data_IF_664562507932
#
_entry.id   IF_664562507932
#
_cell.length_a   1.000
_cell.length_b   1.000
_cell.length_c   1.000
_cell.angle_alpha   90.00
_cell.angle_beta   90.00
_cell.angle_gamma   90.00
#
_symmetry.space_group_name_H-M   'P 1'
#
loop_
_entity.id
_entity.type
_entity.pdbx_description
1 polymer ?
#
# COMPACT_ATOMS: atom_id res chain seq x y z
N UNK A 1 -94.08 28.50 -15.56
CA UNK A 1 -94.68 27.63 -16.04
C UNK A 1 -93.52 27.04 -16.72
N UNK A 2 -93.79 25.26 -16.70
CA UNK A 2 -93.03 24.53 -17.55
C UNK A 2 -91.04 24.74 -18.02
N UNK A 3 -90.71 23.93 -18.00
CA UNK A 3 -90.62 22.04 -18.08
C UNK A 3 -89.31 21.21 -17.78
N UNK A 4 -89.88 20.55 -17.02
CA UNK A 4 -89.12 19.21 -16.93
C UNK A 4 -88.84 18.52 -18.51
N UNK A 5 -87.49 18.28 -18.95
CA UNK A 5 -87.42 16.91 -19.54
C UNK A 5 -86.05 16.06 -19.51
N UNK A 6 -85.71 14.65 -18.78
CA UNK A 6 -85.01 14.03 -18.49
C UNK A 6 -84.20 13.45 -20.12
N UNK A 7 -83.08 13.40 -19.73
CA UNK A 7 -82.29 12.02 -20.59
C UNK A 7 -80.45 12.08 -20.09
N UNK A 8 -80.74 10.85 -19.12
CA UNK A 8 -80.05 10.14 -18.82
C UNK A 8 -78.15 9.94 -19.42
N UNK A 9 -77.48 9.10 -19.22
CA UNK A 9 -76.59 9.48 -18.35
C UNK A 9 -74.80 9.01 -19.23
N UNK A 10 -73.98 8.84 -18.47
CA UNK A 10 -72.50 8.05 -18.83
C UNK A 10 -71.65 9.42 -19.10
N UNK A 11 -70.89 10.12 -18.30
CA UNK A 11 -69.42 9.85 -17.87
C UNK A 11 -69.07 10.02 -16.70
N UNK A 12 -68.26 8.95 -16.26
CA UNK A 12 -67.74 8.72 -15.04
C UNK A 12 -65.74 9.60 -15.39
N UNK A 13 -66.14 10.30 -14.21
CA UNK A 13 -64.61 10.53 -14.01
C UNK A 13 -63.29 10.20 -14.23
N UNK A 14 -62.69 10.57 -14.94
CA UNK A 14 -61.19 10.02 -15.13
C UNK A 14 -60.17 11.06 -15.34
N UNK A 15 -60.14 11.31 -14.28
CA UNK A 15 -58.49 12.23 -14.27
C UNK A 15 -57.39 11.74 -14.64
N UNK A 16 -57.18 11.55 -15.86
CA UNK A 16 -55.24 11.35 -16.31
C UNK A 16 -54.15 11.91 -15.42
N UNK A 17 -53.98 11.51 -14.64
CA UNK A 17 -52.83 12.34 -13.55
C UNK A 17 -51.50 11.53 -14.44
N UNK A 18 -51.15 12.43 -15.60
CA UNK A 18 -49.71 12.24 -16.29
C UNK A 18 -49.02 12.92 -15.54
N UNK A 19 -48.23 11.48 -14.97
CA UNK A 19 -47.32 11.61 -14.29
C UNK A 19 -45.94 11.55 -15.15
N UNK A 20 -45.56 12.33 -15.69
CA UNK A 20 -43.78 12.57 -15.72
C UNK A 20 -43.19 11.84 -15.28
N UNK A 21 -43.08 10.51 -15.38
CA UNK A 21 -41.73 10.20 -14.84
C UNK A 21 -40.69 10.60 -15.48
N UNK A 22 -39.85 11.69 -14.98
CA UNK A 22 -38.55 12.23 -15.39
C UNK A 22 -37.78 10.97 -15.04
N UNK A 23 -37.32 10.07 -15.58
CA UNK A 23 -36.59 8.86 -15.57
C UNK A 23 -35.14 9.69 -14.82
N UNK A 24 -34.60 10.02 -13.70
CA UNK A 24 -33.42 10.04 -13.49
C UNK A 24 -32.80 8.73 -13.55
N UNK A 25 -32.22 8.96 -14.77
CA UNK A 25 -30.86 7.82 -15.20
C UNK A 25 -29.74 8.04 -14.17
N UNK A 26 -30.01 7.49 -13.11
CA UNK A 26 -29.15 6.58 -12.01
C UNK A 26 -27.45 6.76 -12.40
N UNK A 27 -27.00 7.40 -13.16
CA UNK A 27 -25.54 7.13 -13.43
C UNK A 27 -24.99 6.69 -12.00
N UNK A 28 -24.65 4.70 -12.47
CA UNK A 28 -24.44 4.13 -11.65
C UNK A 28 -22.56 5.04 -11.23
N UNK A 29 -22.42 5.62 -9.95
CA UNK A 29 -21.33 6.42 -9.67
C UNK A 29 -20.57 4.78 -9.71
N UNK A 30 -19.86 4.41 -10.66
CA UNK A 30 -18.66 3.27 -10.79
C UNK A 30 -17.95 3.73 -10.55
N UNK A 31 -17.16 3.74 -9.32
CA UNK A 31 -16.00 4.40 -8.17
C UNK A 31 -14.80 3.20 -9.10
N UNK A 32 -14.46 3.85 -10.01
CA UNK A 32 -12.98 3.27 -10.68
C UNK A 32 -11.74 2.65 -9.73
N UNK A 33 -11.73 1.19 -9.71
CA UNK A 33 -11.24 0.57 -8.70
C UNK A 33 -9.37 1.43 -8.77
N UNK A 34 -8.82 1.49 -7.69
CA UNK A 34 -7.62 1.88 -6.84
C UNK A 34 -6.58 1.30 -7.77
N UNK A 35 -6.01 2.02 -8.90
CA UNK A 35 -5.07 1.63 -10.14
C UNK A 35 -4.25 1.02 -9.37
N UNK A 36 -3.48 1.50 -8.42
CA UNK A 36 -2.57 0.48 -7.15
C UNK A 36 -2.53 -0.94 -6.81
N UNK A 37 -3.88 -0.84 -6.44
CA UNK A 37 -4.30 -2.40 -6.28
C UNK A 37 -5.05 -3.25 -7.21
N UNK A 38 -5.33 -2.64 -8.30
CA UNK A 38 -5.28 -3.35 -9.92
C UNK A 38 -4.40 -4.02 -10.30
N UNK A 39 -2.95 -2.63 -10.42
CA UNK A 39 -1.75 -3.35 -10.40
C UNK A 39 -1.40 -4.66 -9.28
N UNK A 40 -1.28 -4.67 -7.95
CA UNK A 40 -1.07 -5.20 -7.26
C UNK A 40 -1.94 -6.77 -7.16
N UNK A 41 -3.26 -6.81 -7.60
CA UNK A 41 -3.48 -7.85 -7.32
C UNK A 41 -3.59 -8.83 -8.76
N UNK A 42 -3.29 -8.15 -10.16
CA UNK A 42 -3.73 -9.05 -11.37
C UNK A 42 -1.75 -8.81 -11.92
N UNK A 43 -1.10 -7.64 -11.69
CA UNK A 43 -0.19 -7.29 -12.85
C UNK A 43 1.33 -7.86 -11.48
N UNK A 44 1.57 -7.45 -10.42
CA UNK A 44 2.90 -7.81 -9.96
C UNK A 44 3.22 -8.67 -9.68
N UNK A 45 2.34 -10.09 -9.65
CA UNK A 45 2.69 -11.40 -9.26
C UNK A 45 3.99 -11.37 -10.51
N UNK A 46 3.47 -11.04 -11.73
CA UNK A 46 4.71 -11.36 -13.02
C UNK A 46 5.73 -9.76 -13.12
N UNK A 47 5.08 -8.58 -12.67
CA UNK A 47 6.11 -7.49 -12.99
C UNK A 47 7.02 -7.05 -11.95
N UNK A 48 6.42 -7.82 -10.86
CA UNK A 48 7.12 -7.31 -9.34
C UNK A 48 6.50 -6.63 -8.97
N UNK A 49 6.46 -6.27 -7.35
CA UNK A 49 6.19 -5.09 -7.27
C UNK A 49 6.45 -3.68 -7.24
N UNK A 50 7.73 -3.47 -7.76
CA UNK A 50 8.53 -2.54 -8.10
C UNK A 50 8.35 -2.20 -9.10
N UNK A 51 8.01 -3.25 -10.68
CA UNK A 51 7.48 -2.77 -12.17
C UNK A 51 8.97 -3.37 -12.48
N UNK A 52 9.70 -3.69 -11.89
CA UNK A 52 11.34 -4.48 -12.40
C UNK A 52 11.42 -5.63 -13.12
N UNK A 53 10.43 -6.11 -13.11
CA UNK A 53 10.03 -7.30 -14.10
C UNK A 53 10.73 -8.74 -13.17
N UNK A 54 11.17 -8.55 -11.81
CA UNK A 54 11.59 -9.26 -11.05
C UNK A 54 11.03 -9.83 -9.84
N UNK A 55 9.59 -10.79 -10.79
CA UNK A 55 8.92 -11.22 -9.45
C UNK A 55 9.37 -12.93 -9.26
N UNK A 56 8.74 -13.59 -8.04
CA UNK A 56 9.05 -15.01 -7.94
C UNK A 56 8.82 -16.31 -9.23
N UNK A 57 8.07 -15.26 -10.37
CA UNK A 57 7.78 -16.25 -11.53
C UNK A 57 8.97 -15.42 -12.68
N UNK A 58 9.53 -14.78 -12.54
CA UNK A 58 10.58 -14.06 -13.58
C UNK A 58 11.06 -15.53 -14.20
N UNK A 59 11.94 -16.66 -13.38
CA UNK A 59 12.64 -17.58 -14.14
C UNK A 59 11.92 -18.42 -14.62
N UNK A 60 10.17 -18.55 -14.29
CA UNK A 60 9.92 -19.48 -14.88
C UNK A 60 8.86 -18.77 -16.46
N UNK A 61 9.36 -17.76 -16.83
CA UNK A 61 8.43 -16.89 -17.70
C UNK A 61 10.05 -16.81 -19.15
N UNK A 62 9.29 -17.24 -20.47
CA UNK A 62 9.88 -16.68 -21.66
C UNK A 62 9.25 -16.46 -22.74
N UNK A 63 9.41 -15.05 -23.01
CA UNK A 63 10.37 -14.48 -22.50
C UNK A 63 9.92 -13.68 -21.02
N UNK A 64 11.42 -13.26 -20.48
CA UNK A 64 11.01 -12.52 -18.97
C UNK A 64 9.49 -11.18 -19.35
N UNK A 65 8.98 -10.86 -17.81
CA UNK A 65 8.48 -9.59 -17.50
C UNK A 65 8.88 -8.57 -18.13
N UNK A 66 8.67 -7.27 -18.58
CA UNK A 66 9.19 -6.33 -18.99
C UNK A 66 9.34 -5.68 -17.23
N UNK A 67 10.92 -5.08 -17.46
CA UNK A 67 11.36 -4.14 -16.62
C UNK A 67 10.93 -2.77 -17.03
N UNK A 68 10.25 -2.13 -16.38
CA UNK A 68 9.54 -0.92 -16.66
C UNK A 68 10.57 0.13 -15.91
N UNK A 69 11.37 -0.11 -14.97
CA UNK A 69 12.05 0.67 -14.12
C UNK A 69 13.30 1.54 -15.40
N UNK A 70 13.37 0.71 -16.62
CA UNK A 70 14.56 1.52 -17.34
C UNK A 70 14.25 2.32 -18.57
N UNK A 71 14.58 2.93 -18.59
CA UNK A 71 14.84 4.42 -19.39
C UNK A 71 14.58 3.57 -20.71
N UNK A 72 15.27 2.73 -20.99
CA UNK A 72 15.46 2.50 -22.41
C UNK A 72 13.63 1.77 -22.74
N UNK A 73 12.99 1.09 -21.81
CA UNK A 73 11.79 0.88 -21.83
C UNK A 73 10.59 1.95 -21.43
N UNK A 74 11.28 3.45 -20.77
CA UNK A 74 10.02 4.22 -20.83
C UNK A 74 10.32 4.96 -22.21
N UNK A 75 11.33 5.39 -23.03
CA UNK A 75 11.12 5.44 -24.20
C UNK A 75 10.62 4.99 -25.67
N UNK A 76 10.32 3.52 -25.39
CA UNK A 76 9.83 2.36 -26.61
C UNK A 76 8.61 2.39 -26.02
N UNK A 77 8.11 2.23 -24.58
CA UNK A 77 6.82 1.85 -24.41
C UNK A 77 5.69 2.80 -24.39
N UNK A 78 5.01 3.61 -25.62
CA UNK A 78 4.28 4.47 -25.54
C UNK A 78 2.40 3.70 -24.67
N UNK A 79 2.36 4.57 -24.20
CA UNK A 79 0.71 5.06 -23.66
C UNK A 79 -0.23 3.95 -23.85
N UNK A 80 -0.52 4.29 -25.51
CA UNK A 80 -1.69 3.24 -26.33
C UNK A 80 -1.05 1.87 -26.35
N UNK A 81 0.69 2.31 -27.04
CA UNK A 81 1.06 0.60 -26.76
C UNK A 81 0.88 -0.03 -25.31
N UNK A 82 1.10 0.52 -24.16
CA UNK A 82 0.81 -0.27 -22.87
C UNK A 82 -0.90 -0.58 -22.67
N UNK A 83 -1.54 0.33 -23.31
CA UNK A 83 -3.09 -0.08 -23.27
C UNK A 83 -3.48 -1.46 -24.27
N UNK A 84 -3.03 -0.88 -25.34
CA UNK A 84 -3.15 -2.14 -26.24
C UNK A 84 -2.42 -3.68 -25.91
N UNK A 85 -1.74 -3.22 -25.43
CA UNK A 85 -0.52 -4.98 -24.62
C UNK A 85 -1.66 -5.77 -23.70
N UNK A 86 -1.78 -4.60 -23.05
CA UNK A 86 -2.63 -4.70 -21.52
C UNK A 86 -4.32 -5.36 -21.92
N UNK A 87 -5.02 -4.56 -23.10
CA UNK A 87 -6.15 -4.74 -23.88
C UNK A 87 -5.83 -6.52 -24.46
N UNK A 88 -5.31 -6.58 -25.09
CA UNK A 88 -4.83 -7.85 -26.20
C UNK A 88 -4.01 -8.98 -25.90
N UNK A 89 -3.23 -8.59 -25.07
CA UNK A 89 -1.96 -9.52 -24.40
C UNK A 89 -1.05 -9.34 -25.60
N UNK A 90 0.22 -10.36 -25.47
CA UNK A 90 1.50 -10.02 -26.25
C UNK A 90 1.36 -11.68 -26.56
N UNK A 91 1.37 -11.86 -27.68
CA UNK A 91 1.58 -13.23 -28.71
C UNK A 91 3.15 -13.53 -28.59
N UNK A 92 2.87 -14.85 -27.44
CA UNK A 92 4.08 -15.99 -27.88
C UNK A 92 4.80 -15.41 -26.40
N UNK A 93 4.09 -14.62 -25.88
CA UNK A 93 4.31 -14.53 -24.56
C UNK A 93 2.93 -14.93 -22.99
N UNK A 94 3.77 -14.80 -21.97
CA UNK A 94 2.75 -14.98 -20.62
C UNK A 94 1.72 -14.21 -20.68
N UNK A 95 2.03 -12.69 -21.23
CA UNK A 95 0.90 -11.52 -21.01
C UNK A 95 -0.48 -11.62 -21.76
N UNK A 96 -1.30 -12.44 -20.73
CA UNK A 96 -2.67 -12.82 -21.59
C UNK A 96 -3.76 -11.25 -21.56
N UNK A 97 -4.44 -10.92 -22.42
CA UNK A 97 -5.26 -10.12 -22.53
C UNK A 97 -5.99 -9.88 -21.74
N UNK A 98 -6.71 -8.64 -20.75
CA UNK A 98 -6.59 -8.28 -19.57
C UNK A 98 -8.32 -7.85 -20.52
N UNK A 99 -9.27 -7.47 -21.64
CA UNK A 99 -10.28 -7.11 -21.60
C UNK A 99 -11.47 -7.96 -21.25
N UNK A 100 -11.46 -9.05 -21.13
CA UNK A 100 -12.87 -10.11 -20.49
C UNK A 100 -13.12 -10.18 -18.89
N UNK A 101 -11.86 -9.13 -18.53
CA UNK A 101 -11.86 -9.21 -17.10
C UNK A 101 -11.74 -7.20 -16.66
N UNK A 102 -11.25 -6.81 -17.02
CA UNK A 102 -11.02 -5.46 -16.82
C UNK A 102 -11.78 -4.26 -17.49
N UNK A 103 -12.59 -3.69 -17.58
CA UNK A 103 -13.26 -2.46 -18.42
C UNK A 103 -11.50 -1.19 -19.09
N UNK A 104 -12.21 -0.93 -20.19
CA UNK A 104 -11.22 -0.07 -20.59
C UNK A 104 -11.09 1.15 -19.51
N UNK A 105 -11.10 1.79 -18.90
CA UNK A 105 -11.11 2.38 -17.60
C UNK A 105 -10.17 2.13 -16.93
N UNK A 106 -10.16 0.73 -16.15
CA UNK A 106 -9.79 0.37 -15.28
C UNK A 106 -7.96 -0.02 -16.06
N UNK A 107 -7.97 -0.64 -17.22
CA UNK A 107 -7.01 -0.37 -18.15
C UNK A 107 -5.81 0.95 -18.11
N UNK A 108 -6.81 1.79 -18.39
CA UNK A 108 -5.71 2.64 -19.06
C UNK A 108 -5.46 3.74 -17.19
N UNK A 109 -6.73 3.19 -16.05
CA UNK A 109 -6.04 3.68 -14.96
C UNK A 109 -4.48 3.19 -14.65
N UNK A 110 -4.90 1.41 -14.78
CA UNK A 110 -3.54 0.96 -14.89
C UNK A 110 -2.43 1.10 -15.12
N UNK A 111 -2.41 1.64 -16.42
CA UNK A 111 -1.51 1.73 -17.36
C UNK A 111 -0.79 2.89 -16.97
N UNK A 112 -1.74 4.14 -16.98
CA UNK A 112 -1.04 5.19 -15.82
C UNK A 112 -0.29 5.21 -14.91
N UNK A 113 -0.32 3.80 -13.82
CA UNK A 113 0.06 3.82 -12.39
C UNK A 113 1.45 3.33 -13.19
N UNK A 114 1.31 1.96 -13.84
CA UNK A 114 2.74 1.74 -13.85
C UNK A 114 3.48 2.71 -15.15
N UNK A 115 3.38 3.63 -15.75
CA UNK A 115 3.86 4.92 -16.07
C UNK A 115 4.19 5.83 -15.27
N UNK A 116 3.37 6.09 -14.01
CA UNK A 116 3.52 7.37 -12.97
C UNK A 116 5.09 7.15 -12.29
N UNK A 117 4.37 5.98 -12.04
CA UNK A 117 4.93 5.29 -10.61
C UNK A 117 6.42 4.51 -10.53
N UNK A 118 6.34 3.40 -12.27
CA UNK A 118 7.36 3.08 -12.10
C UNK A 118 8.52 3.22 -13.49
N UNK A 119 7.86 3.96 -14.19
CA UNK A 119 8.41 3.93 -15.54
C UNK A 119 9.52 6.09 -15.31
N UNK A 120 10.39 6.11 -15.25
CA UNK A 120 11.50 7.18 -14.98
C UNK A 120 10.54 8.17 -16.45
N UNK A 121 10.93 9.06 -16.58
CA UNK A 121 10.63 10.06 -17.37
C UNK A 121 11.41 10.24 -18.71
N UNK A 122 10.74 9.84 -19.59
CA UNK A 122 11.67 10.20 -20.86
C UNK A 122 12.33 11.53 -20.84
N UNK A 123 13.64 11.40 -21.05
CA UNK A 123 14.77 12.46 -21.02
C UNK A 123 15.12 13.03 -19.89
N UNK A 124 14.69 12.30 -18.82
CA UNK A 124 15.17 12.87 -17.53
C UNK A 124 16.71 12.10 -17.44
N UNK A 125 17.76 12.44 -16.92
CA UNK A 125 18.68 11.88 -15.93
C UNK A 125 18.18 10.29 -15.51
N UNK A 126 18.61 9.65 -14.34
CA UNK A 126 18.61 8.21 -13.46
C UNK A 126 18.16 8.41 -12.51
N UNK A 127 16.98 9.34 -12.27
CA UNK A 127 15.90 9.27 -10.70
C UNK A 127 15.54 7.70 -10.21
N UNK A 128 15.89 6.58 -10.80
CA UNK A 128 15.58 5.40 -10.06
C UNK A 128 16.62 5.47 -8.98
N UNK A 129 18.00 5.77 -9.58
CA UNK A 129 19.33 5.52 -8.58
C UNK A 129 19.22 6.37 -7.15
N UNK A 130 18.69 7.52 -7.29
CA UNK A 130 18.34 8.85 -6.81
C UNK A 130 16.97 8.33 -5.55
N UNK A 131 16.07 7.55 -6.34
CA UNK A 131 14.76 6.86 -5.43
C UNK A 131 15.40 5.84 -4.31
N UNK A 132 16.00 5.00 -4.78
CA UNK A 132 16.52 3.86 -3.56
C UNK A 132 17.63 4.38 -2.75
N UNK A 133 18.71 5.47 -3.21
CA UNK A 133 19.58 5.67 -2.01
C UNK A 133 18.74 6.46 -1.08
N UNK A 134 17.42 7.62 -1.35
CA UNK A 134 16.37 8.30 -0.54
C UNK A 134 15.91 7.18 0.58
N UNK A 135 15.21 6.16 -0.22
CA UNK A 135 14.71 5.55 0.70
C UNK A 135 15.45 4.66 1.83
N UNK A 136 16.66 4.45 1.39
CA UNK A 136 17.91 3.26 2.35
C UNK A 136 18.29 4.59 3.48
N UNK A 137 18.69 5.93 3.08
CA UNK A 137 19.93 6.38 3.95
C UNK A 137 18.65 7.48 4.52
N UNK A 138 17.63 8.04 3.79
CA UNK A 138 17.36 9.90 4.09
C UNK A 138 15.57 9.35 4.83
N UNK A 139 15.28 8.52 4.57
CA UNK A 139 13.93 8.88 4.34
C UNK A 139 13.46 8.66 5.81
N UNK A 140 13.92 7.23 6.94
CA UNK A 140 14.19 7.49 7.84
C UNK A 140 14.39 8.59 8.73
N UNK A 141 14.99 9.71 8.30
CA UNK A 141 14.58 11.18 9.30
C UNK A 141 14.09 11.96 8.50
N UNK A 142 14.18 11.93 6.85
CA UNK A 142 13.02 13.13 6.56
C UNK A 142 11.71 12.33 5.70
N UNK A 143 11.34 10.91 5.87
CA UNK A 143 9.82 10.17 5.78
C UNK A 143 9.89 9.90 4.76
N UNK A 144 9.01 8.94 4.23
CA UNK A 144 9.22 8.22 2.90
C UNK A 144 8.14 9.87 1.84
N UNK A 145 7.71 10.70 2.26
CA UNK A 145 7.43 11.54 1.42
C UNK A 145 7.86 13.01 1.75
N UNK A 146 8.59 13.00 2.21
CA UNK A 146 9.82 14.28 2.28
C UNK A 146 9.40 14.99 3.28
N UNK A 147 7.82 14.64 3.90
CA UNK A 147 7.32 15.58 5.20
C UNK A 147 7.69 15.91 6.21
N UNK A 148 9.25 15.21 6.58
CA UNK A 148 9.56 15.50 7.62
C UNK A 148 9.11 13.89 8.74
N UNK A 149 10.15 12.81 9.21
CA UNK A 149 9.91 12.14 9.77
C UNK A 149 9.18 12.51 10.82
N UNK A 150 8.15 12.09 11.82
CA UNK A 150 7.54 11.89 13.31
C UNK A 150 7.91 11.51 14.61
N UNK A 151 8.70 10.70 14.23
CA UNK A 151 9.51 10.05 15.15
C UNK A 151 10.71 10.65 15.74
N UNK A 152 11.41 10.62 16.94
CA UNK A 152 12.00 10.99 17.84
C UNK A 152 12.23 13.22 17.00
N UNK A 153 10.99 13.95 16.99
CA UNK A 153 10.85 15.03 17.14
C UNK A 153 11.08 15.56 18.51
N UNK A 154 10.88 15.11 19.46
CA UNK A 154 11.01 15.41 20.64
C UNK A 154 12.45 15.09 21.56
N UNK A 155 13.36 13.76 20.78
CA UNK A 155 14.72 13.29 21.27
C UNK A 155 15.47 14.27 20.27
N UNK A 156 15.35 14.57 18.87
CA UNK A 156 16.43 15.28 18.21
C UNK A 156 16.46 16.86 18.47
N UNK A 157 17.52 17.11 19.08
CA UNK A 157 17.65 18.62 18.97
C UNK A 157 17.68 19.64 17.95
N UNK A 158 17.06 19.41 16.86
CA UNK A 158 16.76 19.97 15.67
C UNK A 158 16.04 18.77 14.55
N UNK A 159 14.79 19.50 14.08
CA UNK A 159 13.85 18.50 13.27
C UNK A 159 14.66 18.49 12.27
N UNK A 160 14.28 17.46 11.28
CA UNK A 160 14.56 16.90 10.13
C UNK A 160 13.95 18.08 9.11
N UNK A 161 14.59 18.38 7.89
CA UNK A 161 13.88 19.51 7.04
C UNK A 161 12.55 18.99 6.01
N UNK A 162 11.35 19.67 6.26
CA UNK A 162 10.68 18.89 5.64
C UNK A 162 10.50 19.53 3.75
N UNK A 163 10.83 18.78 3.06
CA UNK A 163 10.96 19.10 1.58
C UNK A 163 9.64 19.88 0.86
N UNK A 164 8.57 19.31 1.16
CA UNK A 164 7.10 19.71 1.03
C UNK A 164 6.76 21.25 0.98
N UNK A 165 7.27 21.59 2.12
CA UNK A 165 7.21 23.07 2.54
C UNK A 165 7.78 24.06 1.47
N UNK A 166 6.70 25.01 1.73
CA UNK A 166 7.34 25.93 0.16
C UNK A 166 8.38 26.97 0.83
N UNK A 167 8.97 26.99 1.93
CA UNK A 167 9.79 27.19 2.68
C UNK A 167 11.18 26.69 1.94
N UNK A 168 11.45 24.92 2.06
CA UNK A 168 12.13 24.29 1.68
C UNK A 168 12.62 24.52 -0.34
N UNK A 169 11.60 24.68 -0.49
CA UNK A 169 11.46 24.96 -2.19
C UNK A 169 12.07 26.48 -2.45
N UNK A 170 11.98 27.70 -1.61
CA UNK A 170 12.48 28.52 -2.14
C UNK A 170 14.05 28.63 -1.15
N UNK A 171 14.21 28.41 -0.16
CA UNK A 171 15.20 28.59 0.91
C UNK A 171 16.76 26.90 -0.05
N UNK A 172 16.13 25.81 -0.36
CA UNK A 172 17.26 24.74 -0.50
C UNK A 172 17.58 25.17 -2.34
N UNK A 173 18.72 25.60 -2.49
CA UNK A 173 19.19 25.35 -4.09
C UNK A 173 19.66 23.83 -3.83
N UNK A 174 19.83 23.30 -5.37
CA UNK A 174 20.25 22.02 -5.73
C UNK A 174 21.73 21.51 -4.84
N UNK A 175 22.34 23.16 -5.50
CA UNK A 175 23.82 23.51 -4.84
C UNK A 175 24.12 23.20 -3.18
N UNK A 176 23.11 23.71 -2.38
CA UNK A 176 22.99 23.49 -1.21
C UNK A 176 22.55 22.46 -0.27
N UNK A 177 21.93 21.82 -1.28
CA UNK A 177 21.65 20.43 -1.07
C UNK A 177 22.34 19.35 -0.96
N UNK A 178 23.49 19.55 -1.91
CA UNK A 178 24.19 18.40 -2.18
C UNK A 178 25.60 18.81 -1.62
N UNK A 179 25.79 19.77 -0.89
CA UNK A 179 26.84 20.39 0.00
C UNK A 179 26.09 19.80 1.33
N UNK A 180 25.18 20.08 1.61
CA UNK A 180 24.40 19.46 3.14
C UNK A 180 24.03 18.08 2.98
N UNK A 181 24.20 17.06 1.85
CA UNK A 181 24.38 15.96 1.73
C UNK A 181 26.08 15.30 2.14
N UNK A 182 26.52 15.86 1.35
CA UNK A 182 28.32 15.47 1.64
C UNK A 182 28.90 15.86 2.84
N UNK A 183 28.06 17.15 3.09
CA UNK A 183 29.08 17.57 4.57
C UNK A 183 28.54 17.45 5.97
N UNK A 184 26.89 16.97 5.51
CA UNK A 184 26.00 16.93 6.99
C UNK A 184 26.05 18.44 7.14
N UNK A 185 25.16 18.44 8.50
CA UNK A 185 24.14 20.13 8.32
C UNK A 185 24.73 20.26 9.68
N UNK A 186 25.72 20.93 10.23
CA UNK A 186 26.70 21.71 11.64
C UNK A 186 25.56 21.73 12.42
N UNK A 187 25.53 21.23 13.95
CA UNK A 187 24.61 21.41 14.89
C UNK A 187 23.40 20.61 14.83
N UNK A 188 22.71 19.81 13.59
CA UNK A 188 22.06 18.78 13.62
C UNK A 188 22.68 17.46 13.28
N UNK A 189 21.18 16.26 14.03
CA UNK A 189 21.66 15.17 13.44
C UNK A 189 21.94 14.43 11.87
N UNK A 190 22.07 15.94 10.77
CA UNK A 190 22.17 15.34 9.42
C UNK A 190 23.57 14.62 9.62
N UNK A 191 24.46 13.41 9.13
CA UNK A 191 25.50 13.54 9.18
C UNK A 191 25.83 13.30 7.94
N UNK A 192 27.73 13.75 7.95
CA UNK A 192 28.00 13.52 6.63
C UNK A 192 27.54 12.44 5.54
N UNK A 193 27.59 12.66 4.43
CA UNK A 193 27.51 11.34 3.59
C UNK A 193 28.55 11.14 2.53
N UNK A 194 29.26 12.16 2.11
CA UNK A 194 30.30 12.26 1.03
C UNK A 194 31.45 10.74 1.41
N UNK A 195 31.35 10.13 2.61
CA UNK A 195 32.28 9.30 2.56
C UNK A 195 31.40 7.59 2.09
N UNK A 196 30.14 7.84 2.38
CA UNK A 196 29.35 6.72 2.06
C UNK A 196 28.65 6.73 0.60
N UNK A 197 28.51 8.43 0.06
CA UNK A 197 27.66 7.90 -1.41
C UNK A 197 28.88 8.36 -1.97
N UNK A 198 28.81 8.37 -3.66
CA UNK A 198 29.55 9.03 -4.36
C UNK A 198 29.15 10.20 -5.32
N UNK A 199 29.98 11.35 -5.29
CA UNK A 199 29.50 12.50 -5.63
C UNK A 199 27.95 12.80 -6.77
N UNK A 200 28.06 11.38 -7.80
CA UNK A 200 26.99 11.22 -8.60
C UNK A 200 25.30 11.09 -7.76
N UNK A 201 26.24 9.49 -7.09
CA UNK A 201 24.82 9.09 -5.96
C UNK A 201 24.19 10.40 -5.76
N UNK A 202 24.98 11.08 -4.69
CA UNK A 202 24.83 12.35 -3.76
C UNK A 202 23.76 13.30 -4.46
N UNK A 203 24.28 13.46 -6.20
CA UNK A 203 23.41 14.88 -7.18
C UNK A 203 22.08 13.80 -7.83
N UNK A 204 21.74 12.72 -7.82
CA UNK A 204 20.84 12.04 -7.84
C UNK A 204 19.81 11.97 -6.86
N UNK A 205 20.33 11.99 -5.54
CA UNK A 205 19.31 11.77 -4.42
C UNK A 205 18.63 13.28 -4.66
N UNK A 206 19.42 13.92 -4.53
CA UNK A 206 18.97 15.66 -4.63
C UNK A 206 18.19 16.06 -5.82
N UNK A 207 18.28 15.51 -6.57
CA UNK A 207 17.54 15.20 -8.22
C UNK A 207 16.57 14.96 -7.86
N UNK A 208 16.29 13.53 -7.26
CA UNK A 208 14.96 12.96 -6.59
C UNK A 208 14.10 13.49 -5.75
N UNK A 209 14.85 14.37 -4.50
CA UNK A 209 14.10 14.95 -3.93
C UNK A 209 13.64 16.39 -3.87
N UNK A 210 14.28 16.78 -4.89
CA UNK A 210 13.97 18.21 -5.49
C UNK A 210 12.65 18.17 -6.57
N UNK A 211 12.41 16.81 -7.46
CA UNK A 211 11.79 16.47 -8.47
C UNK A 211 10.34 15.67 -7.78
N UNK A 212 10.75 15.13 -6.99
CA UNK A 212 9.58 14.60 -6.22
C UNK A 212 8.70 15.42 -4.59
N UNK A 213 9.50 16.08 -4.21
CA UNK A 213 8.78 16.76 -3.18
C UNK A 213 9.02 18.20 -3.10
N UNK A 214 9.50 18.78 -3.54
CA UNK A 214 9.76 20.28 -3.99
C UNK A 214 8.97 21.18 -5.04
N UNK A 215 8.13 20.15 -5.89
CA UNK A 215 7.49 20.71 -6.72
C UNK A 215 6.65 22.05 -6.46
N UNK A 216 6.47 23.32 -7.05
CA UNK A 216 5.14 23.68 -6.80
C UNK A 216 3.90 23.33 -6.48
N UNK A 217 3.04 23.57 -6.00
CA UNK A 217 1.60 22.94 -5.60
C UNK A 217 1.01 23.86 -7.21
N UNK A 218 0.72 22.42 -7.63
CA UNK A 218 0.04 23.13 -9.35
C UNK A 218 -0.87 23.94 -9.42
N UNK A 219 -0.23 25.18 -9.11
CA UNK A 219 -0.94 26.55 -10.05
C UNK A 219 -1.24 26.44 -11.42
N UNK A 220 -2.57 26.43 -11.45
CA UNK A 220 -3.20 26.28 -12.79
C UNK A 220 -2.89 25.97 -13.66
N UNK A 221 -2.59 24.29 -13.85
CA UNK A 221 -2.19 23.82 -14.85
C UNK A 221 -3.82 22.72 -15.15
N UNK A 222 -4.47 23.35 -16.04
CA UNK A 222 -6.06 22.66 -16.53
C UNK A 222 -5.40 21.35 -17.10
N UNK A 223 -5.95 20.30 -16.01
CA UNK A 223 -6.14 19.22 -16.06
C UNK A 223 -6.98 18.65 -15.19
N UNK A 224 -8.12 17.90 -15.70
CA UNK A 224 -9.59 17.59 -15.57
C UNK A 224 -9.53 16.78 -14.57
N UNK A 225 -9.15 16.96 -12.74
CA UNK A 225 -9.54 16.34 -11.84
C UNK A 225 -9.81 17.02 -10.56
N UNK A 226 -10.37 17.85 -10.61
CA UNK A 226 -11.30 18.40 -9.07
C UNK A 226 -12.56 18.14 -9.09
N UNK A 227 -13.05 17.09 -8.77
CA UNK A 227 -14.19 16.84 -8.20
C UNK A 227 -14.00 15.76 -6.97
N UNK A 228 -14.11 16.89 -5.62
CA UNK A 228 -14.58 16.43 -4.64
C UNK A 228 -13.43 15.77 -3.15
N UNK A 229 -12.68 16.72 -3.01
CA UNK A 229 -12.39 16.64 -1.61
C UNK A 229 -13.88 16.58 -0.77
N UNK A 230 -14.49 15.69 -0.48
CA UNK A 230 -15.98 15.79 0.87
C UNK A 230 -15.28 15.33 1.42
N UNK A 231 -15.43 16.13 3.06
CA UNK A 231 -15.38 15.25 4.64
C UNK A 231 -15.19 14.21 4.66
N UNK A 232 -14.75 13.88 5.98
CA UNK A 232 -14.62 12.67 6.61
C UNK A 232 -15.45 12.40 6.63
N UNK A 233 -16.67 10.83 6.33
CA UNK A 233 -17.74 10.40 6.59
C UNK A 233 -17.36 9.11 6.85
N UNK A 234 -17.88 8.65 8.31
CA UNK A 234 -17.67 7.46 8.88
C UNK A 234 -18.04 6.17 8.11
N UNK A 235 -16.85 5.38 8.41
CA UNK A 235 -17.10 3.75 7.36
C UNK A 235 -18.49 3.27 7.91
N UNK A 236 -19.47 2.63 7.60
CA UNK A 236 -20.10 1.28 7.72
C UNK A 236 -19.44 0.31 6.60
N UNK A 237 -20.03 -1.12 7.76
CA UNK A 237 -19.23 -2.30 6.70
C UNK A 237 -20.04 -2.73 5.58
N UNK A 238 -18.98 -3.10 4.61
CA UNK A 238 -19.57 -4.09 3.52
C UNK A 238 -19.54 -5.52 4.15
N UNK A 239 -20.82 -6.10 3.44
CA UNK A 239 -21.01 -7.56 3.52
C UNK A 239 -20.07 -8.21 2.64
N UNK A 240 -19.11 -9.20 3.20
CA UNK A 240 -18.35 -10.45 2.35
C UNK A 240 -19.57 -10.90 1.77
N UNK A 241 -19.32 -11.88 0.50
CA UNK A 241 -19.72 -13.08 0.20
C UNK A 241 -19.79 -12.55 -1.36
N UNK A 242 -18.87 -12.72 -2.25
CA UNK A 242 -19.54 -13.70 -3.87
C UNK A 242 -18.37 -13.16 -4.85
N UNK A 243 -17.02 -14.21 -4.25
CA UNK A 243 -15.88 -14.29 -5.47
C UNK A 243 -16.02 -15.70 -5.55
N UNK A 244 -16.00 -16.60 -6.83
CA UNK A 244 -16.17 -18.27 -6.74
C UNK A 244 -14.29 -18.13 -6.50
N UNK A 245 -13.48 -18.90 -5.93
CA UNK A 245 -12.44 -19.57 -6.10
C UNK A 245 -11.60 -19.93 -7.14
N UNK A 246 -11.01 -18.97 -7.74
CA UNK A 246 -10.00 -18.88 -9.09
C UNK A 246 -8.95 -19.81 -8.13
N UNK A 247 -8.74 -20.97 -8.39
CA UNK A 247 -7.50 -22.19 -8.28
C UNK A 247 -6.28 -20.99 -8.17
N UNK A 248 -5.61 -20.77 -6.97
CA UNK A 248 -3.88 -21.06 -6.84
C UNK A 248 -3.18 -22.04 -7.60
N UNK A 249 -2.33 -22.30 -8.22
CA UNK A 249 -1.82 -23.02 -8.53
C UNK A 249 -1.08 -23.75 -7.15
N UNK A 250 -1.24 -25.06 -7.95
CA UNK A 250 -1.18 -26.13 -6.07
C UNK A 250 0.48 -26.28 -4.84
N UNK A 251 -0.42 -26.23 -3.95
CA UNK A 251 -0.28 -26.95 -2.69
C UNK A 251 1.26 -27.60 -2.85
N UNK A 252 1.82 -27.83 -3.47
CA UNK A 252 3.13 -28.93 -3.78
C UNK A 252 4.56 -27.89 -3.16
N UNK A 253 4.45 -26.78 -2.42
CA UNK A 253 6.26 -26.25 -2.22
C UNK A 253 6.00 -25.95 -0.43
N UNK A 254 4.86 -26.03 -0.07
CA UNK A 254 4.56 -25.51 1.36
C UNK A 254 4.56 -26.82 2.06
N UNK A 255 5.80 -27.29 2.98
CA UNK A 255 5.41 -28.42 3.76
C UNK A 255 3.78 -28.57 3.64
N UNK A 256 3.61 -29.89 3.98
CA UNK A 256 2.04 -30.49 3.67
C UNK A 256 0.79 -29.89 5.17
N UNK A 257 1.88 -29.16 5.81
CA UNK A 257 0.77 -28.51 7.48
C UNK A 257 -0.21 -27.48 7.07
N UNK A 258 -0.44 -27.43 5.92
CA UNK A 258 -0.95 -25.62 5.52
C UNK A 258 -2.49 -26.69 5.75
N UNK A 259 -2.64 -27.68 4.33
CA UNK A 259 -3.87 -28.17 4.57
C UNK A 259 -4.35 -29.56 5.71
N UNK A 260 -3.89 -29.64 6.44
CA UNK A 260 -4.55 -30.60 7.21
C UNK A 260 -5.01 -29.44 8.02
N UNK A 261 -6.74 -29.57 8.70
CA UNK A 261 -7.26 -29.21 9.82
C UNK A 261 -5.94 -28.83 10.73
N UNK A 262 -5.77 -27.18 11.07
CA UNK A 262 -4.85 -26.87 11.78
C UNK A 262 -5.66 -27.01 13.06
N UNK A 263 -5.30 -28.25 14.21
CA UNK A 263 -5.64 -28.29 15.35
C UNK A 263 -6.23 -27.24 15.38
N UNK A 264 -7.26 -26.64 15.84
CA UNK A 264 -7.62 -25.74 16.98
C UNK A 264 -6.51 -25.17 18.25
N UNK A 265 -6.04 -24.44 18.39
CA UNK A 265 -5.25 -24.27 19.61
C UNK A 265 -5.81 -23.91 20.55
N UNK A 266 -5.44 -24.69 21.77
CA UNK A 266 -6.17 -24.58 23.35
C UNK A 266 -5.44 -23.25 23.20
N UNK A 267 -6.85 -22.13 23.57
CA UNK A 267 -6.82 -21.15 24.04
C UNK A 267 -6.68 -20.90 25.67
N UNK A 268 -7.04 -21.92 26.46
CA UNK A 268 -6.53 -21.71 27.57
C UNK A 268 -5.12 -22.06 28.25
N UNK A 269 -4.02 -22.85 27.03
CA UNK A 269 -2.89 -22.53 27.20
C UNK A 269 -2.10 -21.72 27.80
N UNK A 270 -1.64 -21.63 28.92
CA UNK A 270 -0.68 -20.82 29.89
C UNK A 270 1.01 -20.54 28.76
N UNK A 271 1.20 -19.44 29.27
CA UNK A 271 2.49 -18.46 28.62
C UNK A 271 3.66 -19.96 29.11
N UNK A 272 4.54 -20.11 28.61
CA UNK A 272 5.76 -20.91 28.92
C UNK A 272 6.78 -20.49 30.29
N UNK A 273 6.86 -21.46 31.14
CA UNK A 273 7.70 -21.34 32.20
C UNK A 273 7.31 -21.11 33.29
N UNK A 274 5.75 -20.57 33.54
CA UNK A 274 5.16 -20.44 34.11
C UNK A 274 5.19 -18.61 34.35
N UNK A 275 5.93 -17.99 33.34
CA UNK A 275 5.66 -16.26 32.96
C UNK A 275 4.04 -16.10 33.37
N UNK A 276 3.81 -14.80 33.59
CA UNK A 276 2.39 -14.29 33.54
C UNK A 276 2.60 -12.96 32.56
N UNK A 277 2.06 -12.52 32.00
CA UNK A 277 1.86 -11.19 30.86
C UNK A 277 1.49 -10.70 31.33
N UNK A 278 2.12 -9.25 31.41
CA UNK A 278 1.13 -8.18 31.53
C UNK A 278 0.67 -7.01 30.33
N UNK A 279 -0.46 -7.02 29.97
CA UNK A 279 -0.83 -6.70 28.81
C UNK A 279 -0.95 -5.23 28.58
N UNK A 280 -0.28 -4.44 29.95
CA UNK A 280 -0.08 -2.59 29.69
C UNK A 280 1.57 -2.83 29.05
N UNK A 281 2.19 -3.52 29.97
CA UNK A 281 3.69 -3.59 29.39
C UNK A 281 3.98 -4.39 28.02
N UNK A 282 3.29 -5.09 27.75
CA UNK A 282 3.17 -5.86 25.94
C UNK A 282 2.41 -4.68 25.45
N UNK A 283 1.75 -3.66 25.81
CA UNK A 283 0.98 -2.91 24.58
C UNK A 283 2.38 -1.54 24.04
N UNK A 284 2.50 -1.16 25.04
CA UNK A 284 3.97 -0.04 25.23
C UNK A 284 4.90 -0.78 24.21
N UNK A 285 5.77 -2.21 24.92
CA UNK A 285 6.48 -2.83 23.71
C UNK A 285 6.01 -2.69 22.17
N UNK A 286 4.85 -3.56 21.71
CA UNK A 286 4.04 -3.76 20.67
C UNK A 286 4.23 -2.24 20.00
N UNK A 287 4.08 -1.12 21.16
CA UNK A 287 3.61 0.30 20.33
C UNK A 287 5.35 0.80 19.99
N UNK A 288 6.13 0.58 20.55
CA UNK A 288 7.71 0.81 19.90
C UNK A 288 8.28 0.10 19.39
N UNK A 289 8.08 -1.39 18.99
CA UNK A 289 8.86 -1.80 17.96
C UNK A 289 8.19 -3.18 17.04
N UNK A 290 6.59 -2.90 17.07
CA UNK A 290 6.04 -3.95 16.49
C UNK A 290 4.99 -3.55 15.02
N UNK A 291 4.80 -2.11 15.46
CA UNK A 291 3.60 -1.43 14.96
C UNK A 291 3.65 -0.92 13.43
N UNK A 292 5.49 -0.91 13.81
CA UNK A 292 6.00 -0.18 12.16
C UNK A 292 5.56 -1.53 11.06
N UNK A 293 5.41 -2.67 11.45
CA UNK A 293 5.38 -3.71 10.82
C UNK A 293 3.87 -4.64 10.39
N UNK A 294 3.57 -4.64 11.90
CA UNK A 294 1.74 -5.17 12.10
C UNK A 294 0.86 -4.56 12.08
N UNK A 295 0.97 -2.70 12.46
CA UNK A 295 0.02 -1.76 12.13
C UNK A 295 -0.34 -1.46 13.70
N UNK A 296 -1.10 -0.53 14.23
CA UNK A 296 -1.66 -0.55 15.43
C UNK A 296 -2.57 -1.50 16.05
N UNK A 297 -3.22 -1.59 14.36
CA UNK A 297 -4.85 -3.27 15.01
C UNK A 297 -4.04 -4.29 14.63
N UNK A 298 -2.69 -4.88 14.40
CA UNK A 298 -2.60 -5.98 14.31
C UNK A 298 -2.79 -6.53 12.48
N UNK A 299 -3.30 -5.56 12.12
CA UNK A 299 -4.03 -6.30 10.86
C UNK A 299 -2.80 -6.83 9.87
N UNK A 300 -1.14 -6.40 9.62
CA UNK A 300 -0.49 -6.22 9.04
C UNK A 300 -0.21 -5.00 8.15
N UNK A 301 -0.77 -4.29 8.54
CA UNK A 301 -0.78 -3.03 7.66
C UNK A 301 -0.14 -1.72 8.26
N UNK A 302 1.22 -2.27 9.18
CA UNK A 302 2.18 -1.02 9.30
C UNK A 302 2.52 -0.46 8.20
N UNK A 303 3.14 0.48 8.53
CA UNK A 303 3.83 1.70 7.42
C UNK A 303 4.76 1.30 7.03
N UNK A 304 5.51 0.45 7.11
CA UNK A 304 6.39 -0.81 6.64
C UNK A 304 5.79 -2.35 6.00
N UNK A 305 4.99 -2.40 6.10
CA UNK A 305 4.16 -3.45 5.84
C UNK A 305 4.01 -3.77 4.07
N UNK A 306 4.26 -2.50 3.66
CA UNK A 306 4.22 -2.29 2.11
C UNK A 306 5.45 -3.44 1.45
N UNK A 307 6.63 -3.18 1.83
CA UNK A 307 7.81 -3.76 1.29
C UNK A 307 8.41 -5.02 2.02
N UNK A 308 7.47 -5.51 3.17
CA UNK A 308 8.20 -7.06 3.71
C UNK A 308 7.64 -7.94 2.96
N UNK A 309 8.41 -8.85 2.65
CA UNK A 309 7.78 -10.03 1.86
C UNK A 309 8.68 -11.22 2.80
N UNK A 310 7.48 -11.94 3.16
CA UNK A 310 6.39 -12.26 2.88
C UNK A 310 5.64 -11.33 3.64
N UNK A 311 4.17 -10.55 3.46
CA UNK A 311 3.96 -9.94 4.38
C UNK A 311 3.33 -9.90 5.81
N UNK A 312 3.80 -8.98 6.92
CA UNK A 312 2.93 -9.23 8.16
C UNK A 312 1.94 -9.77 8.24
N UNK A 313 1.55 -10.41 9.26
CA UNK A 313 0.84 -11.20 9.58
C UNK A 313 -0.31 -10.26 10.03
N UNK A 314 -1.54 -10.69 9.28
CA UNK A 314 -3.30 -10.34 9.90
C UNK A 314 -3.20 -11.17 11.27
N UNK A 315 -3.48 -10.77 12.31
CA UNK A 315 -3.60 -11.20 13.93
C UNK A 315 -5.55 -11.37 13.45
N UNK A 316 -6.50 -10.68 13.20
CA UNK A 316 -7.39 -10.75 13.15
C UNK A 316 -8.02 -11.55 12.25
N UNK A 317 -7.40 -12.24 11.11
CA UNK A 317 -7.97 -13.01 10.39
C UNK A 317 -8.53 -14.52 11.71
N UNK A 318 -9.65 -15.14 11.25
CA UNK A 318 -9.91 -16.25 11.82
C UNK A 318 -9.11 -17.46 11.80
N UNK A 319 -8.36 -17.63 10.74
CA UNK A 319 -6.41 -18.50 10.30
C UNK A 319 -6.09 -17.79 11.87
N UNK A 320 -5.68 -16.76 11.82
CA UNK A 320 -4.97 -16.48 13.11
C UNK A 320 -5.18 -16.89 14.27
N UNK A 321 -6.59 -16.10 14.62
CA UNK A 321 -6.98 -16.40 15.58
C UNK A 321 -7.36 -18.08 16.38
N UNK A 322 -7.51 -19.02 15.26
CA UNK A 322 -7.90 -20.56 15.71
C UNK A 322 -6.03 -21.33 15.97
N UNK A 323 -5.43 -20.63 15.67
CA UNK A 323 -4.00 -21.17 15.03
C UNK A 323 -2.85 -20.46 16.26
N UNK A 324 -2.88 -19.52 16.85
CA UNK A 324 -2.37 -18.70 17.58
C UNK A 324 -2.46 -18.44 19.21
N UNK A 325 -2.25 -19.40 19.93
CA UNK A 325 -2.60 -19.08 21.41
C UNK A 325 -1.21 -18.48 21.87
N UNK A 326 -1.23 -18.44 23.06
CA UNK A 326 -0.16 -17.92 24.42
C UNK A 326 1.54 -18.42 24.29
N UNK A 327 1.33 -19.68 24.37
CA UNK A 327 2.52 -20.39 23.81
C UNK A 327 2.98 -20.32 22.40
N UNK A 328 2.33 -20.27 21.18
CA UNK A 328 2.76 -20.00 20.01
C UNK A 328 2.93 -18.44 19.86
N UNK A 329 2.13 -17.41 20.18
CA UNK A 329 3.01 -16.40 20.07
C UNK A 329 4.49 -16.23 21.15
N UNK A 330 4.27 -16.30 22.03
CA UNK A 330 5.75 -16.27 22.70
C UNK A 330 6.82 -17.05 21.61
N UNK A 331 6.48 -18.24 21.64
CA UNK A 331 7.41 -18.88 20.41
C UNK A 331 7.83 -18.25 18.99
N UNK A 332 6.36 -17.58 18.64
CA UNK A 332 6.90 -16.64 17.00
C UNK A 332 7.95 -15.57 17.36
N UNK A 333 7.40 -14.86 18.84
CA UNK A 333 7.92 -13.52 18.89
C UNK A 333 9.59 -13.92 19.23
N UNK A 334 9.86 -15.10 20.53
CA UNK A 334 10.80 -14.82 21.04
C UNK A 334 12.02 -15.28 19.46
N UNK A 335 11.63 -16.58 18.84
CA UNK A 335 12.41 -17.08 17.92
C UNK A 335 12.64 -16.18 16.33
N UNK A 336 11.17 -15.52 16.52
CA UNK A 336 10.91 -15.03 14.74
C UNK A 336 10.56 -15.56 14.00
N UNK A 337 10.92 -15.74 12.71
CA UNK A 337 10.37 -16.50 11.56
C UNK A 337 11.38 -16.01 10.42
N UNK A 338 12.29 -17.28 10.97
CA UNK A 338 13.25 -17.23 9.40
C UNK A 338 12.83 -17.88 8.45
N UNK A 339 13.32 -16.93 7.26
CA UNK A 339 13.15 -16.43 5.92
C UNK A 339 12.02 -15.04 6.00
N UNK A 340 11.96 -14.60 6.82
CA UNK A 340 11.11 -13.56 6.47
C UNK A 340 11.72 -12.21 7.76
N UNK A 341 11.34 -10.89 7.02
CA UNK A 341 11.82 -9.56 8.12
C UNK A 341 11.43 -9.71 9.48
N UNK A 342 10.79 -11.11 10.24
CA UNK A 342 10.21 -11.13 11.60
C UNK A 342 11.53 -11.49 12.55
N UNK A 343 12.51 -10.77 13.36
CA UNK A 343 13.46 -11.09 13.76
C UNK A 343 13.12 -11.90 15.33
N UNK A 344 14.61 -12.66 15.34
CA UNK A 344 14.04 -13.16 16.85
C UNK A 344 14.33 -12.61 18.07
N UNK A 345 13.13 -11.97 19.03
CA UNK A 345 13.04 -10.78 20.16
C UNK A 345 13.91 -11.46 21.55
N UNK A 346 14.10 -12.43 21.30
CA UNK A 346 14.90 -13.15 22.72
C UNK A 346 16.56 -12.93 22.57
N UNK A 347 17.08 -12.21 21.38
CA UNK A 347 18.23 -11.86 21.72
C UNK A 347 18.45 -10.39 22.31
N UNK A 348 17.04 -9.40 22.57
CA UNK A 348 17.01 -8.30 22.95
C UNK A 348 16.28 -8.32 24.18
N UNK A 349 15.25 -8.95 23.97
CA UNK A 349 14.04 -8.52 24.91
C UNK A 349 13.87 -9.65 25.94
N UNK A 350 14.05 -9.46 27.20
CA UNK A 350 13.88 -10.98 28.73
C UNK A 350 12.84 -11.44 28.27
N UNK A 351 12.53 -12.88 28.54
CA UNK A 351 12.19 -13.46 28.61
C UNK A 351 10.56 -12.97 29.29
N UNK A 352 10.32 -12.01 30.11
CA UNK A 352 8.88 -12.22 30.61
C UNK A 352 8.52 -10.50 29.84
N UNK A 353 9.22 -9.73 28.82
CA UNK A 353 8.74 -8.98 28.17
C UNK A 353 8.45 -9.43 26.86
N UNK A 354 8.61 -10.54 26.98
CA UNK A 354 8.09 -11.37 25.58
C UNK A 354 6.70 -11.63 26.09
N UNK A 355 6.96 -12.26 27.04
CA UNK A 355 5.56 -12.98 27.66
C UNK A 355 4.46 -12.04 27.87
N UNK A 356 5.08 -10.28 28.20
CA UNK A 356 3.97 -9.33 28.44
C UNK A 356 3.63 -8.82 26.80
N UNK A 357 4.43 -9.12 25.86
CA UNK A 357 3.93 -8.97 24.07
C UNK A 357 3.18 -9.98 24.11
N UNK A 358 3.41 -11.32 24.36
CA UNK A 358 2.34 -12.27 24.17
C UNK A 358 1.02 -12.34 24.73
N UNK A 359 0.97 -11.59 25.17
CA UNK A 359 -0.18 -10.96 26.47
C UNK A 359 -1.20 -10.39 25.39
N UNK A 360 -0.51 -9.03 25.31
CA UNK A 360 -1.00 -8.22 24.82
C UNK A 360 -1.83 -8.83 23.58
N UNK A 361 -0.72 -9.03 22.26
CA UNK A 361 -1.56 -9.49 21.02
C UNK A 361 -2.35 -10.65 20.78
N UNK A 362 -2.26 -11.32 22.12
CA UNK A 362 -3.78 -12.11 22.37
C UNK A 362 -4.75 -11.95 22.69
N UNK A 363 -5.00 -11.10 23.98
CA UNK A 363 -6.00 -10.30 24.59
C UNK A 363 -6.56 -9.17 23.32
N UNK A 364 -5.30 -8.64 22.38
CA UNK A 364 -5.94 -7.55 21.56
C UNK A 364 -6.54 -7.56 20.00
N UNK A 365 -5.95 -8.88 19.50
CA UNK A 365 -5.52 -9.38 18.15
C UNK A 365 -6.55 -10.45 17.99
N UNK A 366 -6.11 -11.91 18.71
CA UNK A 366 -6.48 -13.03 18.65
C UNK A 366 -7.45 -13.28 19.36
N UNK A 367 -8.08 -12.94 21.05
CA UNK A 367 -9.21 -13.46 21.52
C UNK A 367 -9.13 -11.71 21.71
N UNK A 368 -9.73 -10.63 21.03
CA UNK A 368 -10.73 -9.84 22.07
C UNK A 368 -11.35 -9.57 22.98
#
# INVERSE_FOLDING_TARGET
MAAYLKASPLLRTLILVNSLFIGTATHADTKSPDPALLYHNYCSVCHGDRGDGKSHAESSMQPPPKDFTQQQTARSLTRERMIHSVTKGIAGTAMAGWEDQLSKAEIAAVVDYVREFFMPPVGAGDTGRGKRLYAQNCSVCHGDHGSSAKWGSNLLRSRPRDFTSEASRRELSRERMINSVTHGVKGTPMAAFGSQLKADEIADVVDYIRRVFMQPPAGKRVSGTHAHAVAAAKAAPHKRNDFPDMGVVSRRLLPKSENQPVPLADMSAPLPNGLQGNPDTGHALFLQNCVECHGVKGDGEGPRAYFIFPRPRNFNRESSRRRFNRPALYQSIARGKIGTEMPAWDTVLTAQQIADLSEYVFRSFIRP
#
